data_IF_903365256827
#
_entry.id   IF_903365256827
#
_cell.length_a   1.000
_cell.length_b   1.000
_cell.length_c   1.000
_cell.angle_alpha   90.00
_cell.angle_beta   90.00
_cell.angle_gamma   90.00
#
_symmetry.space_group_name_H-M   'P 1'
#
loop_
_entity.id
_entity.type
_entity.pdbx_description
1 polymer ?
#
# COMPACT_ATOMS: atom_id res chain seq x y z
N UNK A 1 1.47 10.93 -11.93
CA UNK A 1 2.53 10.30 -10.96
C UNK A 1 2.59 8.74 -11.69
N UNK A 2 1.05 8.23 -11.54
CA UNK A 2 1.21 6.82 -12.12
C UNK A 2 0.00 6.65 -13.59
N UNK A 3 0.09 5.79 -14.77
CA UNK A 3 -0.88 5.73 -15.42
C UNK A 3 -0.97 4.61 -15.96
N UNK A 4 -2.13 3.80 -16.04
CA UNK A 4 -2.37 2.62 -16.24
C UNK A 4 -3.81 2.67 -16.99
N UNK A 5 -3.69 2.33 -18.42
CA UNK A 5 -4.51 1.80 -19.31
C UNK A 5 -4.74 0.91 -19.77
N UNK A 6 -5.85 0.15 -19.79
CA UNK A 6 -6.51 -0.86 -20.46
C UNK A 6 -5.62 -2.10 -19.87
N UNK A 7 -4.88 -2.10 -19.12
CA UNK A 7 -4.08 -2.74 -18.48
C UNK A 7 -4.95 -4.86 -18.30
N UNK A 8 -4.04 -5.62 -19.06
CA UNK A 8 -4.68 -7.25 -18.86
C UNK A 8 -3.38 -8.18 -18.77
N UNK A 9 -3.58 -8.57 -17.07
CA UNK A 9 -2.39 -9.91 -16.97
C UNK A 9 -2.88 -10.96 -16.83
N UNK A 10 -2.03 -12.00 -17.12
CA UNK A 10 -2.90 -13.50 -17.21
C UNK A 10 -1.35 -14.58 -16.81
N UNK A 11 -1.12 -15.65 -15.53
CA UNK A 11 -0.24 -15.87 -15.55
C UNK A 11 -0.72 -17.61 -16.40
N UNK A 12 -0.69 -17.90 -17.70
CA UNK A 12 -0.78 -18.57 -18.96
C UNK A 12 -1.95 -18.84 -18.94
N UNK A 13 -2.90 -19.45 -19.07
CA UNK A 13 -4.66 -19.25 -19.44
C UNK A 13 -5.29 -18.61 -18.32
N UNK A 14 -4.88 -18.27 -16.85
CA UNK A 14 -5.39 -17.69 -16.69
C UNK A 14 -5.67 -16.29 -15.95
N UNK A 15 -6.54 -15.47 -16.46
CA UNK A 15 -6.98 -14.06 -16.41
C UNK A 15 -6.76 -13.61 -14.99
N UNK A 16 -5.63 -12.87 -14.80
CA UNK A 16 -6.04 -12.12 -13.55
C UNK A 16 -6.12 -11.06 -12.81
N UNK A 17 -5.61 -9.58 -14.17
CA UNK A 17 -5.64 -8.21 -14.41
C UNK A 17 -6.47 -8.49 -15.29
N UNK A 18 -7.80 -7.34 -15.65
CA UNK A 18 -8.83 -7.32 -16.87
C UNK A 18 -9.54 -6.21 -16.87
N UNK A 19 -8.88 -5.24 -17.83
CA UNK A 19 -9.37 -4.06 -18.22
C UNK A 19 -9.06 -3.09 -16.87
N UNK A 20 -7.64 -3.07 -16.69
CA UNK A 20 -7.47 -2.20 -15.59
C UNK A 20 -6.97 -0.51 -15.81
N UNK A 21 -7.97 0.10 -15.38
CA UNK A 21 -7.51 1.87 -15.63
C UNK A 21 -7.26 2.39 -14.24
N UNK A 22 -6.57 2.57 -13.87
CA UNK A 22 -6.08 3.39 -13.02
C UNK A 22 -4.92 4.80 -13.54
N UNK A 23 -5.08 5.57 -12.33
CA UNK A 23 -4.10 7.11 -12.45
C UNK A 23 -3.75 7.14 -10.50
N UNK A 24 -2.72 7.91 -10.27
CA UNK A 24 -2.46 8.09 -9.46
C UNK A 24 -1.41 9.29 -9.95
N UNK A 25 -1.91 10.52 -8.93
CA UNK A 25 -1.27 11.54 -8.82
C UNK A 25 0.33 12.23 -7.82
N UNK A 26 0.92 13.10 -7.68
CA UNK A 26 1.57 13.40 -7.31
C UNK A 26 0.97 13.73 -5.79
N UNK A 27 1.94 13.30 -4.21
CA UNK A 27 1.13 13.34 -3.21
C UNK A 27 -0.06 12.59 -2.77
N UNK A 28 -0.26 11.65 -3.63
CA UNK A 28 -1.52 10.93 -3.64
C UNK A 28 -1.20 9.32 -2.87
N UNK A 29 -2.07 9.41 -1.68
CA UNK A 29 -2.38 8.13 -1.17
C UNK A 29 -3.20 6.99 -2.00
N UNK A 30 -3.39 5.96 -2.66
CA UNK A 30 -4.19 4.86 -3.12
C UNK A 30 -4.14 3.57 -2.46
N UNK A 31 -5.28 3.13 -1.97
CA UNK A 31 -5.21 1.66 -1.57
C UNK A 31 -5.94 0.93 -2.71
N UNK A 32 -5.64 -0.25 -3.29
CA UNK A 32 -6.15 -1.51 -4.00
C UNK A 32 -6.57 -1.90 -2.54
N UNK A 33 -7.73 -2.39 -2.66
CA UNK A 33 -8.68 -2.95 -1.88
C UNK A 33 -9.45 -4.61 -2.47
N UNK A 34 -9.95 -5.44 -1.83
CA UNK A 34 -10.47 -6.69 -2.20
C UNK A 34 -9.63 -7.96 -1.22
N UNK A 35 -10.34 -9.15 -1.85
CA UNK A 35 -9.85 -10.31 -1.05
C UNK A 35 -8.55 -11.35 -1.92
N UNK A 36 -7.78 -11.85 -0.77
CA UNK A 36 -6.60 -12.40 -1.24
C UNK A 36 -6.87 -13.12 -2.72
N UNK A 37 -6.08 -13.08 -3.76
CA UNK A 37 -6.17 -13.39 -4.80
C UNK A 37 -6.66 -12.91 -5.99
N UNK A 38 -6.87 -11.35 -5.56
CA UNK A 38 -7.84 -11.07 -6.35
C UNK A 38 -7.18 -9.89 -7.48
N UNK A 39 -5.38 -10.00 -7.27
CA UNK A 39 -4.72 -9.64 -8.28
C UNK A 39 -4.08 -7.92 -7.51
N UNK A 40 -4.47 -7.62 -6.41
CA UNK A 40 -3.45 -6.20 -6.15
C UNK A 40 -2.37 -6.14 -5.93
N UNK A 41 -1.40 -7.69 -5.83
CA UNK A 41 0.42 -7.41 -5.70
C UNK A 41 0.47 -8.04 -7.43
N UNK A 42 -0.13 -8.33 -8.01
CA UNK A 42 -0.11 -8.40 -9.58
C UNK A 42 -0.14 -7.07 -10.52
N UNK A 43 -0.81 -6.19 -9.52
CA UNK A 43 -0.94 -4.55 -10.10
C UNK A 43 0.22 -4.19 -9.41
N UNK A 44 0.61 -4.45 -8.19
CA UNK A 44 1.89 -3.85 -7.56
C UNK A 44 3.37 -4.00 -8.52
N UNK A 45 3.12 -5.40 -9.11
CA UNK A 45 4.14 -5.83 -9.90
C UNK A 45 4.46 -5.71 -11.47
N UNK A 46 3.23 -4.85 -11.63
CA UNK A 46 3.54 -4.44 -13.02
C UNK A 46 3.32 -2.77 -13.07
N UNK A 47 3.09 -2.35 -12.01
CA UNK A 47 3.78 -0.88 -11.79
C UNK A 47 4.78 -0.87 -10.91
N UNK A 48 5.64 -1.60 -10.97
CA UNK A 48 6.93 -2.38 -10.44
C UNK A 48 8.33 -2.56 -11.64
N UNK A 49 7.23 -3.04 -12.68
CA UNK A 49 7.62 -3.51 -14.32
C UNK A 49 8.48 -5.19 -13.55
N UNK A 50 8.24 -5.91 -12.43
CA UNK A 50 8.16 -7.22 -12.59
C UNK A 50 7.62 -8.25 -13.42
N UNK A 51 6.21 -7.29 -13.78
CA UNK A 51 5.76 -8.15 -14.60
C UNK A 51 5.33 -7.37 -16.00
N UNK A 52 5.38 -8.37 -16.99
CA UNK A 52 5.01 -7.52 -18.10
C UNK A 52 3.22 -7.91 -18.28
N UNK A 53 2.98 -6.60 -18.96
CA UNK A 53 1.11 -6.59 -18.66
C UNK A 53 1.20 -7.91 -20.55
N UNK A 54 -0.17 -8.29 -20.57
CA UNK A 54 -0.26 -8.88 -22.03
C UNK A 54 -0.66 -8.15 -23.45
N UNK A 55 -1.66 -7.38 -21.99
CA UNK A 55 -2.02 -5.91 -23.07
C UNK A 55 -2.29 -4.54 -21.95
N UNK A 56 -2.54 -3.40 -22.98
CA UNK A 56 -2.60 -2.47 -22.09
C UNK A 56 -1.02 -1.59 -22.33
N UNK A 57 -1.04 -0.50 -21.21
CA UNK A 57 -0.25 0.31 -21.03
C UNK A 57 0.10 0.63 -19.41
N UNK A 58 0.91 0.46 -19.10
CA UNK A 58 1.62 1.22 -17.69
C UNK A 58 2.62 2.27 -17.86
N UNK A 59 2.40 3.14 -17.40
CA UNK A 59 3.66 4.34 -17.07
C UNK A 59 3.49 4.73 -15.76
N UNK A 60 5.22 5.14 -15.41
CA UNK A 60 5.22 5.06 -13.80
C UNK A 60 6.24 6.24 -14.05
N UNK A 61 6.11 7.25 -13.11
CA UNK A 61 6.79 8.34 -13.56
C UNK A 61 7.01 9.22 -15.32
N UNK A 62 6.03 9.31 -16.01
CA UNK A 62 5.77 9.51 -17.44
C UNK A 62 6.77 8.20 -18.22
N UNK A 63 7.17 7.40 -17.58
CA UNK A 63 7.31 6.26 -18.86
C UNK A 63 7.48 4.88 -18.26
N UNK A 64 7.30 3.95 -19.73
CA UNK A 64 7.38 2.81 -19.06
C UNK A 64 8.51 1.93 -17.53
N UNK A 65 7.62 1.25 -16.49
CA UNK A 65 8.79 0.56 -15.82
C UNK A 65 9.80 -0.29 -16.26
N UNK A 66 10.73 0.18 -15.91
CA UNK A 66 12.53 -0.22 -16.00
C UNK A 66 12.97 -1.04 -14.89
N UNK A 67 13.66 -2.07 -15.17
CA UNK A 67 14.33 -2.62 -14.11
C UNK A 67 15.67 -1.66 -14.75
N UNK A 68 16.10 -0.84 -14.03
CA UNK A 68 17.32 0.29 -13.64
C UNK A 68 17.77 1.24 -12.58
N UNK A 69 18.64 1.44 -12.23
CA UNK A 69 18.92 2.86 -11.23
C UNK A 69 18.18 3.51 -11.38
N UNK A 70 18.36 4.15 -12.39
CA UNK A 70 17.18 5.17 -12.50
C UNK A 70 15.66 5.07 -12.00
N UNK A 71 15.03 4.59 -12.37
CA UNK A 71 13.58 3.92 -11.67
C UNK A 71 13.47 3.60 -10.12
N UNK A 72 14.83 3.02 -10.15
CA UNK A 72 14.95 2.36 -8.23
C UNK A 72 14.94 3.16 -7.84
N UNK A 73 15.81 4.45 -8.47
CA UNK A 73 15.72 5.63 -7.22
C UNK A 73 14.71 6.63 -7.06
N UNK A 74 13.66 6.36 -7.69
CA UNK A 74 12.35 6.88 -7.57
C UNK A 74 11.19 6.38 -7.61
N UNK A 75 11.52 4.79 -7.42
CA UNK A 75 10.69 3.74 -6.91
C UNK A 75 10.90 3.22 -5.83
N UNK A 76 10.33 3.15 -4.63
CA UNK A 76 10.54 1.94 -3.63
C UNK A 76 9.36 1.02 -3.67
N UNK A 77 9.30 0.02 -3.16
CA UNK A 77 8.72 -0.93 -2.81
C UNK A 77 8.94 -2.17 -1.63
N UNK A 78 8.08 -2.56 -1.03
CA UNK A 78 8.13 -3.16 -0.11
C UNK A 78 6.74 -4.59 -0.36
N UNK A 79 7.55 -5.52 -0.93
CA UNK A 79 7.14 -6.58 -0.56
C UNK A 79 7.10 -7.98 0.37
N UNK A 80 6.11 -8.87 0.47
CA UNK A 80 6.09 -9.39 1.22
C UNK A 80 7.39 -10.33 1.76
N UNK A 81 8.05 -10.52 0.89
CA UNK A 81 9.73 -11.16 1.44
C UNK A 81 10.86 -10.35 1.47
N UNK A 82 11.22 -9.32 1.77
CA UNK A 82 12.57 -8.85 2.18
C UNK A 82 13.88 -9.69 1.84
N UNK A 83 14.46 -9.25 1.19
CA UNK A 83 16.02 -9.73 1.23
C UNK A 83 16.86 -9.05 2.15
N UNK A 84 17.42 -9.60 3.07
CA UNK A 84 18.45 -8.80 3.86
C UNK A 84 20.04 -8.60 3.65
N UNK A 85 21.01 -8.05 3.58
CA UNK A 85 22.37 -8.42 3.30
C UNK A 85 22.71 -9.10 4.32
N UNK A 86 23.57 -10.14 4.44
CA UNK A 86 24.46 -10.92 5.43
C UNK A 86 25.74 -10.09 5.87
N UNK A 87 25.62 -9.93 7.33
CA UNK A 87 26.85 -9.11 8.05
C UNK A 87 26.12 -7.76 8.41
N UNK A 88 25.62 -7.52 7.78
CA UNK A 88 24.66 -5.46 8.54
C UNK A 88 23.70 -6.05 9.47
N UNK A 89 24.04 -4.98 10.36
CA UNK A 89 23.09 -4.77 11.39
C UNK A 89 21.98 -3.66 10.37
N UNK A 90 21.01 -3.86 11.44
CA UNK A 90 19.40 -2.84 11.04
C UNK A 90 20.40 -1.61 10.65
N UNK A 91 20.67 -0.79 11.57
CA UNK A 91 21.22 0.43 11.66
C UNK A 91 22.13 0.77 10.33
N UNK A 92 22.90 0.17 9.84
CA UNK A 92 24.06 -0.54 8.85
C UNK A 92 23.06 -0.28 7.45
N UNK A 93 22.23 -1.72 7.93
CA UNK A 93 21.19 -1.23 6.47
C UNK A 93 20.57 -0.44 6.03
N UNK A 94 20.05 0.43 7.08
CA UNK A 94 19.30 1.64 6.83
C UNK A 94 20.68 2.89 5.94
N UNK A 95 21.58 2.81 6.58
CA UNK A 95 22.31 4.13 6.04
C UNK A 95 23.01 3.65 5.00
N UNK A 96 23.46 2.41 4.47
CA UNK A 96 23.84 1.52 3.34
C UNK A 96 22.67 2.22 2.06
N UNK A 97 21.34 1.63 2.58
CA UNK A 97 20.01 2.78 1.60
C UNK A 97 20.49 3.43 1.35
N UNK A 98 20.38 4.56 2.27
CA UNK A 98 20.63 6.23 1.97
C UNK A 98 22.02 6.40 1.86
N UNK A 99 22.90 5.94 1.66
CA UNK A 99 24.29 6.27 0.82
C UNK A 99 24.26 6.13 -0.73
N UNK A 100 23.00 5.28 -1.03
CA UNK A 100 23.14 4.66 -2.66
C UNK A 100 21.72 5.56 -3.06
N UNK A 101 21.38 6.44 -2.14
CA UNK A 101 20.32 7.20 -2.68
C UNK A 101 21.14 9.29 -2.70
N UNK A 102 21.97 9.34 -2.56
CA UNK A 102 22.85 10.73 -2.26
C UNK A 102 22.83 11.41 -3.71
N UNK A 103 22.08 12.71 -3.47
CA UNK A 103 21.91 13.94 -2.20
C UNK A 103 20.62 13.42 -1.97
N UNK A 104 20.86 13.43 -0.37
CA UNK A 104 19.18 13.35 -0.19
C UNK A 104 18.60 15.17 -0.16
N UNK A 105 16.99 14.83 -0.12
CA UNK A 105 16.35 15.83 0.07
C UNK A 105 16.37 16.02 1.73
N UNK A 106 16.26 17.71 1.96
CA UNK A 106 16.15 18.17 3.43
C UNK A 106 14.63 17.41 4.47
N UNK A 107 13.50 17.14 3.63
CA UNK A 107 12.78 16.11 4.46
C UNK A 107 12.72 14.57 4.79
N UNK A 108 14.01 14.27 4.14
CA UNK A 108 14.04 11.99 4.48
C UNK A 108 14.45 12.44 5.90
N UNK A 109 13.67 11.69 6.87
CA UNK A 109 14.23 11.29 7.63
C UNK A 109 15.11 10.69 8.35
N UNK A 110 16.43 11.65 9.52
CA UNK A 110 17.03 10.44 9.53
C UNK A 110 17.15 9.48 9.70
N UNK A 111 18.26 8.77 10.00
CA UNK A 111 18.26 6.65 10.21
C UNK A 111 18.11 6.37 11.47
N UNK A 112 18.94 7.62 12.84
CA UNK A 112 18.21 7.42 14.07
C UNK A 112 16.88 7.60 14.59
N UNK A 113 16.23 8.48 13.58
CA UNK A 113 14.75 8.56 13.94
C UNK A 113 13.94 7.42 13.49
N UNK A 114 14.25 7.25 12.25
CA UNK A 114 13.82 5.91 11.32
C UNK A 114 13.76 4.86 12.28
N UNK A 115 15.08 4.03 12.89
CA UNK A 115 14.93 3.26 13.58
C UNK A 115 14.30 3.29 15.35
N UNK A 116 14.16 4.89 15.49
CA UNK A 116 12.93 4.86 16.87
C UNK A 116 11.57 5.15 16.63
N UNK A 117 11.42 5.56 15.46
CA UNK A 117 9.88 5.76 15.02
C UNK A 117 9.16 4.07 14.28
N UNK A 118 10.43 2.97 14.07
CA UNK A 118 9.76 2.09 13.43
C UNK A 118 10.07 1.15 14.72
N UNK A 119 10.25 1.69 16.01
CA UNK A 119 10.69 0.85 17.17
C UNK A 119 11.79 -0.35 17.41
N UNK A 120 12.27 0.22 16.26
CA UNK A 120 13.75 -0.56 16.01
C UNK A 120 15.36 -0.43 17.19
N UNK A 121 15.12 0.76 18.01
CA UNK A 121 16.23 1.51 18.53
C UNK A 121 17.15 0.15 19.67
N UNK A 122 16.10 -0.90 20.31
CA UNK A 122 16.63 -1.76 20.87
C UNK A 122 17.48 -3.12 20.11
N UNK A 123 17.07 -2.95 18.86
CA UNK A 123 17.74 -4.03 18.13
C UNK A 123 18.60 -3.37 16.58
N UNK A 124 18.98 -2.09 17.08
CA UNK A 124 19.82 -1.08 15.84
C UNK A 124 20.93 -1.91 15.59
N UNK A 125 21.37 -2.67 16.21
CA UNK A 125 23.26 -2.70 16.34
C UNK A 125 23.19 -4.85 16.03
N UNK A 126 21.39 -5.25 15.76
CA UNK A 126 21.10 -6.90 15.68
C UNK A 126 21.21 -7.15 14.06
N UNK A 127 21.39 -8.31 13.90
CA UNK A 127 21.12 -9.21 12.41
C UNK A 127 19.57 -8.81 11.91
N UNK A 128 19.36 -8.30 11.11
CA UNK A 128 17.65 -8.35 10.45
C UNK A 128 17.72 -9.73 10.20
N UNK A 129 18.34 -10.72 10.18
CA UNK A 129 17.95 -11.98 10.16
C UNK A 129 17.88 -12.93 11.55
N UNK A 130 17.68 -12.02 12.60
CA UNK A 130 17.94 -12.19 14.22
C UNK A 130 16.00 -11.96 14.75
N UNK A 131 15.68 -10.82 13.52
CA UNK A 131 14.10 -10.06 13.93
C UNK A 131 13.13 -10.89 14.07
N UNK A 132 12.22 -10.49 14.38
CA UNK A 132 10.62 -11.25 14.72
C UNK A 132 10.31 -11.03 13.03
N UNK A 133 8.84 -11.54 12.89
CA UNK A 133 7.98 -11.09 11.92
C UNK A 133 7.81 -9.83 11.35
N UNK A 134 7.03 -9.28 12.79
CA UNK A 134 6.72 -7.94 13.14
C UNK A 134 7.89 -6.74 12.28
N UNK A 135 9.08 -6.78 13.71
CA UNK A 135 10.54 -6.21 13.06
C UNK A 135 11.32 -6.35 12.12
N UNK A 136 10.99 -7.53 11.06
CA UNK A 136 11.02 -7.33 9.68
C UNK A 136 10.51 -6.38 8.85
N UNK A 137 9.19 -6.84 8.63
CA UNK A 137 8.12 -5.83 8.63
C UNK A 137 8.02 -4.57 8.48
N UNK A 138 8.44 -3.75 10.19
CA UNK A 138 9.54 -2.38 10.41
C UNK A 138 10.16 -2.19 9.37
N UNK A 139 11.20 -2.90 9.71
CA UNK A 139 12.62 -2.86 8.76
C UNK A 139 12.61 -2.70 7.42
N UNK A 140 11.62 -3.06 6.80
CA UNK A 140 11.53 -2.95 5.37
C UNK A 140 10.80 -1.52 5.27
N UNK A 141 9.86 -1.33 5.76
CA UNK A 141 8.91 0.08 5.79
C UNK A 141 10.17 0.83 6.03
N UNK A 142 10.83 1.03 6.91
CA UNK A 142 12.25 1.83 7.26
C UNK A 142 13.15 1.85 5.96
N UNK A 143 13.29 0.97 5.99
CA UNK A 143 14.42 1.00 4.31
C UNK A 143 13.87 1.82 3.33
N UNK A 144 12.20 1.39 3.10
CA UNK A 144 11.72 2.20 2.11
C UNK A 144 11.52 3.62 2.24
N UNK A 145 11.45 4.08 3.18
CA UNK A 145 11.03 5.31 3.85
C UNK A 145 12.62 6.37 4.10
N UNK A 146 13.73 5.25 4.33
CA UNK A 146 15.09 6.30 4.30
C UNK A 146 15.34 6.40 2.87
N UNK A 147 14.16 6.03 1.71
CA UNK A 147 15.08 6.89 0.38
C UNK A 147 14.02 7.61 0.01
N UNK A 148 14.65 8.97 -0.76
CA UNK A 148 13.86 9.96 -1.26
C UNK A 148 13.35 9.38 -2.56
N UNK A 149 12.55 7.95 -2.30
CA UNK A 149 10.88 7.79 -3.75
C UNK A 149 10.45 8.77 -3.62
N UNK A 150 9.88 8.87 -5.07
CA UNK A 150 8.61 9.54 -5.30
C UNK A 150 7.57 8.81 -5.42
N UNK A 151 7.52 7.36 -5.77
CA UNK A 151 6.37 6.54 -5.47
C UNK A 151 7.03 5.12 -4.37
N UNK A 152 5.90 5.44 -3.82
CA UNK A 152 6.00 3.92 -2.48
C UNK A 152 4.70 2.70 -3.13
N UNK A 153 5.41 1.66 -3.40
CA UNK A 153 4.77 0.57 -3.89
C UNK A 153 4.61 -0.39 -2.55
N UNK A 154 3.83 -0.33 -1.78
CA UNK A 154 3.10 -1.66 -0.53
C UNK A 154 2.51 -2.40 -0.97
N UNK A 155 3.02 -3.40 -0.25
CA UNK A 155 2.42 -5.10 -0.31
C UNK A 155 1.58 -5.55 1.37
N UNK A 156 0.67 -5.18 1.59
CA UNK A 156 -0.09 -5.64 2.62
C UNK A 156 1.36 -4.96 4.07
N UNK A 157 1.36 -3.71 3.82
CA UNK A 157 2.34 -3.10 4.95
C UNK A 157 2.08 -3.10 6.28
N UNK A 158 0.51 -2.99 6.48
CA UNK A 158 0.03 -3.27 8.02
C UNK A 158 0.67 -4.63 8.31
N UNK A 159 0.46 -5.77 7.81
CA UNK A 159 0.88 -6.95 8.10
C UNK A 159 1.27 -7.09 9.12
N UNK A 160 1.19 -8.42 10.18
CA UNK A 160 1.64 -8.64 11.46
C UNK A 160 2.49 -7.67 12.04
N UNK A 161 1.94 -5.88 11.84
CA UNK A 161 1.97 -4.57 13.33
C UNK A 161 0.76 -4.87 14.36
N UNK A 162 1.33 -4.19 15.43
CA UNK A 162 0.04 -4.00 16.31
C UNK A 162 -0.75 -2.33 15.90
N UNK A 163 -1.91 -2.42 16.52
CA UNK A 163 -3.09 -1.41 16.10
C UNK A 163 -1.84 0.07 16.15
N UNK A 164 -1.61 0.30 17.63
CA UNK A 164 -1.08 1.42 17.10
C UNK A 164 0.70 1.93 16.79
N UNK A 165 1.12 0.70 15.91
CA UNK A 165 1.49 0.72 14.96
C UNK A 165 1.48 0.95 13.62
N UNK A 166 0.04 0.53 13.22
CA UNK A 166 -0.77 0.58 11.90
C UNK A 166 -1.00 2.29 11.70
N UNK A 167 -1.55 2.47 12.89
CA UNK A 167 -2.25 3.94 13.06
C UNK A 167 -0.88 5.24 12.59
N UNK A 168 0.43 4.88 13.34
CA UNK A 168 1.50 5.58 13.01
C UNK A 168 1.97 5.75 11.99
N UNK A 169 2.17 3.97 11.18
CA UNK A 169 2.34 4.02 9.75
C UNK A 169 1.63 4.77 8.75
N UNK A 170 0.30 4.75 9.24
CA UNK A 170 -1.14 5.32 8.58
C UNK A 170 -0.86 7.22 8.38
N UNK A 171 -0.50 7.56 9.32
CA UNK A 171 0.04 9.57 9.73
C UNK A 171 0.98 9.77 8.74
N UNK A 172 1.96 8.38 9.14
CA UNK A 172 3.73 8.88 8.26
C UNK A 172 3.53 9.12 7.19
N UNK A 173 2.75 8.10 6.19
CA UNK A 173 2.35 7.82 4.74
C UNK A 173 1.75 9.22 4.05
N UNK A 174 0.64 9.32 4.92
CA UNK A 174 -0.06 10.36 4.56
C UNK A 174 0.55 12.10 4.81
N UNK A 175 0.91 12.15 6.42
CA UNK A 175 1.00 13.57 6.43
C UNK A 175 2.64 14.21 6.08
N UNK A 176 3.52 12.84 6.06
CA UNK A 176 5.09 13.57 5.98
C UNK A 176 5.63 12.80 4.31
N UNK A 177 4.81 11.65 4.33
CA UNK A 177 5.34 10.91 2.70
C UNK A 177 4.69 11.80 1.46
N UNK A 178 3.38 11.78 1.59
CA UNK A 178 2.56 12.60 0.37
C UNK A 178 2.40 13.51 0.89
N UNK A 179 2.37 14.29 1.78
CA UNK A 179 2.36 16.05 1.68
C UNK A 179 3.81 16.19 1.52
N UNK A 180 4.87 15.83 1.21
CA UNK A 180 6.10 16.23 0.16
C UNK A 180 5.90 15.91 -0.40
N UNK A 181 5.16 15.33 -1.69
CA UNK A 181 4.71 14.80 -2.94
C UNK A 181 4.94 13.70 -3.23
N UNK A 182 5.44 12.01 -2.41
CA UNK A 182 5.67 11.24 -2.47
C UNK A 182 4.09 10.90 -3.02
N UNK A 183 4.04 10.04 -3.97
CA UNK A 183 2.64 8.95 -4.26
C UNK A 183 3.08 7.21 -3.63
N UNK A 184 2.08 7.04 -2.70
CA UNK A 184 1.92 5.91 -2.19
C UNK A 184 0.96 4.64 -2.94
N UNK A 185 0.78 3.86 -3.58
CA UNK A 185 -0.19 2.70 -4.30
C UNK A 185 0.27 1.64 -3.01
N UNK A 186 -0.30 1.36 -2.46
CA UNK A 186 -0.91 -0.02 -1.31
C UNK A 186 -2.02 -0.88 -1.66
N UNK A 187 -1.54 -2.28 -1.92
CA UNK A 187 -2.39 -2.99 -1.36
C UNK A 187 -2.69 -3.58 -0.24
N UNK A 188 -3.95 -3.62 -0.33
CA UNK A 188 -4.71 -3.83 0.98
C UNK A 188 -5.95 -4.44 1.75
N UNK A 189 -6.22 -4.91 2.17
CA UNK A 189 -7.59 -6.34 3.28
C UNK A 189 -8.03 -5.24 3.99
N UNK A 190 -7.10 -4.04 4.88
CA UNK A 190 -7.34 -3.37 5.47
C UNK A 190 -8.08 -2.55 5.41
N UNK A 191 -9.39 -2.26 5.79
CA UNK A 191 -10.48 -1.16 5.32
C UNK A 191 -9.72 0.35 6.11
N UNK A 192 -9.46 0.01 7.38
CA UNK A 192 -9.81 1.08 8.59
C UNK A 192 -8.29 1.22 8.21
N UNK A 193 -6.71 1.01 7.95
CA UNK A 193 -5.88 1.51 7.60
C UNK A 193 -5.75 2.23 6.72
N UNK A 194 -6.89 1.18 5.64
CA UNK A 194 -7.16 2.47 4.43
C UNK A 194 -7.69 4.11 4.64
N UNK A 195 -8.50 4.13 4.98
CA UNK A 195 -9.13 5.04 5.52
C UNK A 195 -8.03 6.20 6.59
N UNK A 196 -7.54 5.56 7.47
CA UNK A 196 -6.68 6.02 8.14
C UNK A 196 -5.40 6.86 7.75
N UNK A 197 -4.99 6.34 6.49
CA UNK A 197 -3.87 6.81 5.59
C UNK A 197 -4.31 7.94 4.41
N UNK A 198 -5.91 8.30 4.82
CA UNK A 198 -6.10 9.29 3.46
C UNK A 198 -6.18 8.64 2.37
N UNK A 199 -6.46 7.59 1.81
CA UNK A 199 -6.42 6.75 0.80
C UNK A 199 -7.42 7.20 0.03
N UNK A 200 -7.51 7.35 -1.36
CA UNK A 200 -8.53 6.96 -2.02
C UNK A 200 -8.72 5.50 -2.63
N UNK A 201 -10.01 4.86 -2.24
CA UNK A 201 -9.92 3.31 -2.11
C UNK A 201 -10.70 2.99 -3.54
N UNK A 202 -9.71 2.15 -4.30
CA UNK A 202 -10.25 0.95 -5.20
C UNK A 202 -10.21 -0.09 -4.87
N UNK A 203 -11.59 -0.54 -4.98
CA UNK A 203 -11.52 -2.01 -4.61
C UNK A 203 -11.67 -2.86 -6.22
N UNK A 204 -11.03 -3.47 -5.92
CA UNK A 204 -10.69 -4.85 -6.65
C UNK A 204 -11.70 -6.20 -6.83
N UNK A 205 -12.50 -6.57 -7.48
CA UNK A 205 -13.52 -7.85 -7.42
C UNK A 205 -12.91 -8.82 -9.01
N UNK A 206 -12.84 -9.93 -9.21
CA UNK A 206 -12.75 -10.55 -10.16
C UNK A 206 -11.53 -10.29 -10.94
N UNK A 207 -10.50 -9.18 -10.53
CA UNK A 207 -9.25 -9.02 -11.32
C UNK A 207 -10.00 -7.44 -12.57
N UNK A 208 -10.89 -6.93 -11.77
CA UNK A 208 -11.30 -5.70 -12.38
C UNK A 208 -11.59 -4.50 -11.24
N UNK A 209 -11.36 -3.43 -11.66
CA UNK A 209 -11.79 -2.26 -10.83
C UNK A 209 -13.10 -1.92 -10.78
N UNK A 210 -13.96 -1.86 -9.45
CA UNK A 210 -15.15 -1.89 -9.47
C UNK A 210 -15.43 -0.54 -9.09
N UNK A 211 -16.52 0.27 -9.62
CA UNK A 211 -16.94 1.45 -9.26
C UNK A 211 -17.92 1.63 -8.02
N UNK A 212 -17.76 2.15 -6.94
CA UNK A 212 -18.12 1.82 -5.84
C UNK A 212 -19.82 2.61 -6.45
N UNK A 213 -20.54 1.56 -6.29
CA UNK A 213 -22.10 1.94 -6.65
C UNK A 213 -21.92 2.92 -5.53
N UNK A 214 -22.91 4.26 -5.44
CA UNK A 214 -23.29 5.13 -4.76
C UNK A 214 -24.37 3.91 -3.70
N UNK A 215 -24.06 3.85 -2.46
CA UNK A 215 -24.46 3.51 -1.80
C UNK A 215 -26.15 4.07 -1.68
N UNK A 216 -26.56 3.13 -2.30
CA UNK A 216 -28.69 3.09 -2.39
C UNK A 216 -29.31 3.15 -0.99
N UNK A 217 -29.36 4.60 -0.74
CA UNK A 217 -29.77 4.52 1.04
C UNK A 217 -31.33 3.21 1.26
N UNK A 218 -31.19 2.28 1.72
CA UNK A 218 -32.27 1.50 1.95
C UNK A 218 -32.66 2.36 2.68
N UNK A 219 -33.75 2.65 2.45
CA UNK A 219 -34.68 3.57 3.36
C UNK A 219 -35.33 1.85 4.21
N UNK A 220 -35.06 1.69 5.62
CA UNK A 220 -35.10 1.56 6.36
C UNK A 220 -37.20 1.76 6.35
N UNK A 221 -37.97 0.65 5.64
CA UNK A 221 -39.70 0.90 5.83
C UNK A 221 -39.95 0.55 7.42
N UNK A 222 -40.21 1.45 8.41
CA UNK A 222 -40.75 1.27 9.55
C UNK A 222 -41.93 0.30 9.15
N UNK A 223 -41.68 -0.76 10.17
CA UNK A 223 -42.92 -1.66 10.30
C UNK A 223 -44.26 -1.06 10.46
N UNK A 224 -44.90 -0.53 9.99
CA UNK A 224 -46.24 -0.04 10.26
C UNK A 224 -46.87 -1.43 11.09
N UNK A 225 -47.13 -0.72 12.45
CA UNK A 225 -47.51 -1.51 13.43
C UNK A 225 -49.50 -1.77 13.29
N UNK A 226 -50.07 -2.37 12.99
CA UNK A 226 -51.37 -2.32 12.75
C UNK A 226 -51.89 -2.61 14.32
N UNK A 227 -52.69 -1.59 14.58
CA UNK A 227 -53.87 -1.70 15.64
C UNK A 227 -54.84 -2.14 15.68
N UNK A 228 -54.53 -3.75 15.89
CA UNK A 228 -55.79 -4.64 16.30
C UNK A 228 -56.43 -4.04 17.94
N UNK A 229 -57.20 -2.94 17.51
CA UNK A 229 -58.61 -2.62 18.53
C UNK A 229 -59.81 -3.30 18.40
N UNK A 230 -60.52 -4.43 18.38
CA UNK A 230 -61.24 -5.39 18.68
C UNK A 230 -61.75 -4.71 20.23
N UNK A 231 -62.68 -4.18 20.33
CA UNK A 231 -63.58 -4.30 21.13
C UNK A 231 -64.84 -5.86 21.10
N UNK A 232 -64.80 -6.47 22.09
CA UNK A 232 -66.22 -7.41 22.43
C UNK A 232 -66.38 -7.48 23.29
N UNK A 233 -67.51 -7.07 23.02
CA UNK A 233 -69.06 -6.98 23.88
C UNK A 233 -69.21 -7.89 24.05
N UNK A 234 -69.92 -9.09 26.01
CA UNK A 234 -70.09 -9.85 26.12
C UNK A 234 -71.98 -9.67 26.49
N UNK A 235 -72.64 -10.41 26.20
CA UNK A 235 -73.98 -10.80 26.83
C UNK A 235 -73.56 -11.46 28.28
#
# INVERSE_FOLDING_TARGET
MVEVRGLHMAYGSVVVLEDIDLTVAEGEVVALTGINGVGKSTLLSCLAGFRRQAQGTVSVLGGPPRDNAAFWRSVAIVADQPTWYPGLTVRELLELVRMTHQPLPSWCVPVDDLVEIFGLSARADASPLSLSSGQRQRLSLAAALARPSSLLLLDEPEASLDAGFRDRLATLLHDEYAANGGAVVMATHDHDFAVTAGARIIPLSEGRIIEEAEEEEVEEEEPVIADDSVTGTVP
#
